data_IF_451151810586
#
_entry.id   IF_451151810586
#
_cell.length_a   1.000
_cell.length_b   1.000
_cell.length_c   1.000
_cell.angle_alpha   90.00
_cell.angle_beta   90.00
_cell.angle_gamma   90.00
#
_symmetry.space_group_name_H-M   'P 1'
#
loop_
_entity.id
_entity.type
_entity.pdbx_description
1 polymer ?
#
# COMPACT_ATOMS: atom_id res chain seq x y z
N UNK A 1 5.87 66.86 -17.61
CA UNK A 1 5.54 66.26 -18.91
C UNK A 1 5.53 64.59 -19.14
N UNK A 2 4.78 64.04 -19.85
CA UNK A 2 4.32 62.36 -20.27
C UNK A 2 5.95 62.04 -20.65
N UNK A 3 5.88 60.62 -19.85
CA UNK A 3 5.20 59.21 -20.83
C UNK A 3 5.51 58.02 -20.16
N UNK A 4 4.43 57.16 -19.66
CA UNK A 4 4.00 55.71 -19.62
C UNK A 4 5.02 54.62 -19.64
N UNK A 5 4.60 53.85 -18.59
CA UNK A 5 3.88 52.79 -18.39
C UNK A 5 4.20 51.78 -19.31
N UNK A 6 4.98 50.81 -18.52
CA UNK A 6 5.29 48.97 -18.66
C UNK A 6 5.15 48.07 -17.78
N UNK A 7 3.99 47.68 -17.45
CA UNK A 7 3.88 46.29 -16.76
C UNK A 7 4.58 45.18 -17.53
N UNK A 8 5.01 44.49 -16.61
CA UNK A 8 4.87 42.96 -16.79
C UNK A 8 6.63 42.37 -16.51
N UNK A 9 5.80 41.45 -15.49
CA UNK A 9 7.31 40.61 -15.69
C UNK A 9 7.62 40.31 -14.35
N UNK A 10 7.10 39.93 -13.02
CA UNK A 10 7.27 38.49 -12.59
C UNK A 10 8.15 37.75 -12.60
N UNK A 11 9.03 37.60 -11.32
CA UNK A 11 10.18 36.65 -10.88
C UNK A 11 10.20 37.09 -9.19
N UNK A 12 8.73 36.96 -8.93
CA UNK A 12 8.68 36.16 -6.98
C UNK A 12 9.73 35.22 -7.25
N UNK A 13 11.52 34.89 -7.41
CA UNK A 13 12.29 33.99 -6.72
C UNK A 13 12.04 34.26 -5.37
N UNK A 14 11.30 33.20 -4.92
CA UNK A 14 11.04 32.55 -3.37
C UNK A 14 11.27 31.77 -3.54
N UNK A 15 12.88 31.72 -2.88
CA UNK A 15 13.93 30.38 -2.60
C UNK A 15 12.69 29.78 -1.92
N UNK A 16 12.55 28.22 -2.01
CA UNK A 16 11.87 27.75 -0.86
C UNK A 16 13.23 27.27 -0.23
N UNK A 17 13.56 27.95 0.90
CA UNK A 17 14.31 27.42 1.81
C UNK A 17 13.51 26.07 2.53
N UNK A 18 13.87 25.15 1.97
CA UNK A 18 13.36 23.86 3.29
C UNK A 18 14.23 23.89 3.86
N UNK A 19 13.48 24.83 4.93
CA UNK A 19 14.48 24.96 6.61
C UNK A 19 14.17 23.21 7.05
N UNK A 20 15.75 23.02 7.24
CA UNK A 20 16.42 21.28 7.58
C UNK A 20 14.97 20.54 8.27
N UNK A 21 14.88 19.54 8.32
CA UNK A 21 13.98 18.52 8.72
C UNK A 21 15.07 18.59 10.35
N UNK A 22 14.30 19.04 10.91
CA UNK A 22 14.01 18.25 12.52
C UNK A 22 14.05 17.07 12.56
N UNK A 23 14.35 16.17 12.37
CA UNK A 23 14.11 14.73 11.94
C UNK A 23 14.08 14.56 13.27
N UNK A 24 12.73 14.64 14.16
CA UNK A 24 12.53 13.77 15.04
C UNK A 24 12.66 11.90 15.14
N UNK A 25 14.02 11.72 14.97
CA UNK A 25 13.97 10.23 14.89
C UNK A 25 13.78 10.26 16.51
N UNK A 26 12.82 9.48 16.61
CA UNK A 26 12.05 9.16 17.15
C UNK A 26 12.48 7.17 16.41
N UNK A 27 13.61 7.00 17.25
CA UNK A 27 13.98 5.55 16.70
C UNK A 27 12.80 5.00 17.76
N UNK A 28 11.57 4.43 17.12
CA UNK A 28 10.89 3.57 17.56
C UNK A 28 11.43 2.25 17.59
N UNK A 29 11.96 1.66 18.89
CA UNK A 29 12.66 0.29 19.11
C UNK A 29 11.44 -0.49 18.66
N UNK A 30 11.30 -0.72 17.50
CA UNK A 30 10.61 -2.09 16.97
C UNK A 30 11.26 -2.90 17.98
N UNK A 31 10.23 -4.21 18.34
CA UNK A 31 10.94 -5.21 19.51
C UNK A 31 10.94 -6.14 18.17
N UNK A 32 12.53 -5.84 18.30
CA UNK A 32 13.10 -7.41 17.56
C UNK A 32 12.78 -8.36 17.89
N UNK A 33 11.28 -8.86 17.42
CA UNK A 33 10.85 -9.98 17.42
C UNK A 33 11.76 -10.69 16.12
N UNK A 34 12.48 -11.91 16.48
CA UNK A 34 12.74 -13.18 15.59
C UNK A 34 11.50 -13.73 15.20
N UNK A 35 11.99 -13.72 13.65
CA UNK A 35 10.69 -14.23 12.69
C UNK A 35 10.90 -15.68 12.13
N UNK A 36 12.29 -15.78 11.95
CA UNK A 36 13.54 -17.33 11.84
C UNK A 36 14.64 -17.11 12.07
N UNK A 37 15.45 -18.20 12.00
CA UNK A 37 16.76 -18.38 12.12
C UNK A 37 17.10 -19.22 11.33
N UNK A 38 18.38 -18.99 10.71
CA UNK A 38 19.06 -20.11 9.24
C UNK A 38 20.22 -19.98 9.64
N UNK A 39 20.52 -21.41 10.45
CA UNK A 39 21.99 -21.66 10.98
C UNK A 39 22.31 -20.70 12.19
N UNK A 40 23.11 -19.84 12.26
CA UNK A 40 23.46 -18.67 13.05
C UNK A 40 22.98 -17.53 12.91
N UNK A 41 22.44 -17.33 11.37
CA UNK A 41 21.72 -16.26 11.54
C UNK A 41 20.33 -16.38 11.47
N UNK A 42 19.42 -14.71 12.43
CA UNK A 42 18.73 -13.92 12.96
C UNK A 42 17.88 -13.11 11.48
N UNK A 43 16.74 -13.61 11.40
CA UNK A 43 15.73 -13.12 10.40
C UNK A 43 14.65 -12.15 11.36
N UNK A 44 14.56 -11.08 11.37
CA UNK A 44 14.14 -10.16 12.43
C UNK A 44 12.41 -9.57 11.55
N UNK A 45 11.67 -9.47 12.39
CA UNK A 45 10.57 -8.53 11.93
C UNK A 45 10.80 -7.78 10.64
N UNK A 46 12.26 -6.65 10.96
CA UNK A 46 12.61 -5.70 10.37
C UNK A 46 12.84 -5.93 9.11
N UNK A 47 13.42 -6.96 8.86
CA UNK A 47 14.35 -7.50 7.74
C UNK A 47 13.20 -7.94 6.66
N UNK A 48 12.39 -8.71 7.01
CA UNK A 48 11.08 -9.22 6.71
C UNK A 48 10.17 -8.24 5.95
N UNK A 49 9.82 -7.18 6.47
CA UNK A 49 9.10 -5.75 6.47
C UNK A 49 10.01 -5.12 5.23
N UNK A 50 11.25 -4.78 5.35
CA UNK A 50 11.96 -4.04 4.56
C UNK A 50 11.96 -4.80 2.98
N UNK A 51 12.33 -6.08 3.33
CA UNK A 51 12.18 -7.02 1.74
C UNK A 51 10.91 -6.80 1.17
N UNK A 52 9.52 -6.89 1.99
CA UNK A 52 8.81 -7.25 1.22
C UNK A 52 8.34 -5.81 0.90
N UNK A 53 8.53 -4.45 1.44
CA UNK A 53 8.49 -3.29 0.91
C UNK A 53 9.06 -3.31 -0.28
N UNK A 54 10.42 -3.85 -0.28
CA UNK A 54 11.35 -3.51 -1.43
C UNK A 54 10.55 -4.06 -2.52
N UNK A 55 9.98 -5.46 -2.68
CA UNK A 55 9.66 -6.35 -3.56
C UNK A 55 8.10 -6.06 -3.82
N UNK A 56 7.42 -5.57 -3.26
CA UNK A 56 5.95 -5.53 -3.40
C UNK A 56 4.83 -4.16 -2.62
N UNK A 57 6.16 -3.41 -2.02
CA UNK A 57 5.67 -2.12 -1.09
C UNK A 57 5.15 -1.35 -1.72
N UNK A 58 5.44 -1.23 -2.84
CA UNK A 58 4.70 0.12 -4.02
C UNK A 58 3.15 -0.43 -4.83
N UNK A 59 3.51 -1.77 -4.93
CA UNK A 59 2.05 -2.18 -5.78
C UNK A 59 0.81 -2.34 -4.70
N UNK A 60 1.44 -2.65 -3.71
CA UNK A 60 0.42 -3.07 -2.29
C UNK A 60 -0.09 -1.30 -1.78
N UNK A 61 0.82 -0.98 -1.55
CA UNK A 61 0.14 0.50 -1.35
C UNK A 61 -0.67 1.52 -2.43
N UNK A 62 -0.28 1.52 -3.70
CA UNK A 62 -1.27 1.50 -4.52
C UNK A 62 -2.38 1.06 -4.82
N UNK A 63 -2.90 -0.17 -4.39
CA UNK A 63 -4.07 -1.35 -4.33
C UNK A 63 -4.64 -0.29 -3.37
N UNK A 64 -3.76 -0.60 -1.80
CA UNK A 64 -4.74 -0.05 -0.93
C UNK A 64 -5.49 1.51 -1.27
N UNK A 65 -4.59 2.48 -1.58
CA UNK A 65 -5.07 3.97 -1.77
C UNK A 65 -6.12 3.67 -3.13
N UNK A 66 -6.47 2.55 -3.74
CA UNK A 66 -7.33 2.78 -4.74
C UNK A 66 -8.78 1.89 -3.89
N UNK A 67 -8.37 1.15 -2.96
CA UNK A 67 -9.26 0.35 -2.49
C UNK A 67 -10.16 1.38 -1.70
N UNK A 68 -9.26 2.03 -0.91
CA UNK A 68 -9.71 3.02 0.09
C UNK A 68 -10.58 4.43 -0.85
N UNK A 69 -10.27 4.62 -1.89
CA UNK A 69 -10.77 5.87 -2.88
C UNK A 69 -12.44 4.92 -3.20
N UNK A 70 -12.07 3.84 -3.52
CA UNK A 70 -13.62 2.97 -3.58
C UNK A 70 -14.32 3.04 -2.82
N UNK A 71 -13.96 2.67 -1.26
CA UNK A 71 -14.56 2.11 -0.17
C UNK A 71 -15.39 3.53 0.08
N UNK A 72 -14.52 4.68 -0.10
CA UNK A 72 -15.21 6.19 0.29
C UNK A 72 -16.10 6.43 -0.78
N UNK A 73 -16.19 6.11 -2.03
CA UNK A 73 -17.21 6.82 -3.27
C UNK A 73 -18.20 5.85 -3.24
N UNK A 74 -17.96 4.12 -2.53
CA UNK A 74 -19.34 3.14 -2.71
C UNK A 74 -20.25 3.63 -1.59
N UNK A 75 -21.39 4.51 -2.17
CA UNK A 75 -22.60 4.27 -1.17
C UNK A 75 -23.14 3.20 -0.30
N UNK A 76 -22.88 1.80 -1.09
CA UNK A 76 -22.83 0.87 -0.07
C UNK A 76 -21.85 -0.21 -0.09
N UNK A 77 -20.55 0.41 0.00
CA UNK A 77 -19.15 -0.77 0.25
C UNK A 77 -19.27 -1.25 0.65
N UNK A 78 -19.83 -1.48 2.13
CA UNK A 78 -20.13 -2.68 2.81
C UNK A 78 -21.17 -3.54 2.31
N UNK A 79 -21.94 -3.10 2.20
CA UNK A 79 -22.69 -4.54 0.81
C UNK A 79 -22.43 -5.43 -0.12
N UNK A 80 -21.46 -4.43 -0.89
CA UNK A 80 -20.51 -4.87 -1.78
C UNK A 80 -19.34 -5.95 -1.49
N UNK A 81 -18.87 -5.43 -0.16
CA UNK A 81 -17.47 -6.09 0.25
C UNK A 81 -18.38 -7.29 0.72
N UNK A 82 -20.02 -7.61 1.54
CA UNK A 82 -20.43 -9.04 1.90
C UNK A 82 -20.82 -9.39 0.97
N UNK A 83 -21.52 -8.80 -0.12
CA UNK A 83 -21.96 -9.99 -1.46
C UNK A 83 -21.03 -10.31 -2.18
N UNK A 84 -19.72 -9.71 -2.20
CA UNK A 84 -18.48 -10.59 -3.06
C UNK A 84 -17.69 -11.15 -1.97
N UNK A 85 -17.92 -11.68 -0.60
CA UNK A 85 -17.63 -12.56 0.29
C UNK A 85 -18.86 -13.94 0.28
N UNK A 86 -19.68 -13.62 -0.04
CA UNK A 86 -20.66 -14.49 -0.42
C UNK A 86 -20.43 -14.96 -2.09
N UNK A 87 -20.33 -14.50 -3.04
CA UNK A 87 -19.88 -15.14 -4.29
C UNK A 87 -19.02 -15.98 -3.87
N UNK A 88 -17.50 -15.83 -3.47
CA UNK A 88 -16.76 -16.03 -3.66
C UNK A 88 -16.76 -17.70 -2.66
N UNK A 89 -17.48 -17.76 -1.33
CA UNK A 89 -18.13 -18.64 -0.35
C UNK A 89 -18.70 -19.57 -1.76
N UNK A 90 -19.71 -19.17 -2.14
CA UNK A 90 -20.41 -20.20 -3.46
C UNK A 90 -19.40 -20.68 -4.12
N UNK A 91 -18.29 -19.76 -4.63
CA UNK A 91 -17.33 -20.45 -6.23
C UNK A 91 -17.09 -21.56 -5.19
N UNK A 92 -15.92 -21.62 -3.84
CA UNK A 92 -15.88 -22.46 -3.06
C UNK A 92 -16.68 -23.74 -3.13
N UNK A 93 -17.89 -23.80 -2.85
CA UNK A 93 -18.61 -24.76 -2.83
C UNK A 93 -18.94 -25.53 -4.48
N UNK A 94 -18.87 -24.56 -5.40
CA UNK A 94 -19.28 -25.13 -6.13
C UNK A 94 -17.91 -26.13 -7.17
N UNK A 95 -16.70 -25.38 -6.69
CA UNK A 95 -15.30 -26.10 -7.27
C UNK A 95 -15.33 -27.58 -6.44
N UNK A 96 -15.69 -27.73 -5.44
CA UNK A 96 -15.83 -29.05 -4.51
C UNK A 96 -14.94 -28.69 -3.33
N UNK A 97 -15.21 -27.50 -2.93
CA UNK A 97 -14.44 -27.01 -1.40
C UNK A 97 -13.31 -25.74 -1.37
N UNK A 98 -12.51 -25.69 -0.61
CA UNK A 98 -11.61 -25.12 -0.11
C UNK A 98 -10.49 -25.33 -1.00
N UNK A 99 -10.11 -26.68 -0.96
CA UNK A 99 -8.70 -27.51 -1.13
C UNK A 99 -8.63 -27.38 -2.90
N UNK A 100 -9.89 -27.74 -3.99
CA UNK A 100 -10.07 -27.13 -5.03
C UNK A 100 -9.99 -25.86 -5.47
N UNK A 101 -10.69 -24.97 -4.38
CA UNK A 101 -10.35 -23.97 -4.62
C UNK A 101 -9.03 -23.06 -4.79
N UNK A 102 -8.30 -23.74 -3.98
CA UNK A 102 -6.84 -23.25 -4.07
C UNK A 102 -5.99 -23.95 -4.67
N UNK A 103 -6.62 -25.03 -5.26
CA UNK A 103 -5.56 -25.44 -6.66
C UNK A 103 -5.71 -24.71 -8.05
N UNK A 104 -7.56 -24.27 -8.45
CA UNK A 104 -7.90 -23.32 -9.07
C UNK A 104 -7.09 -22.18 -8.95
N UNK A 105 -7.00 -21.43 -8.11
CA UNK A 105 -6.03 -20.05 -7.42
C UNK A 105 -4.68 -20.00 -8.25
N UNK A 106 -4.15 -21.31 -8.12
CA UNK A 106 -2.62 -21.60 -8.01
C UNK A 106 -2.65 -21.62 -9.36
N UNK A 107 -3.92 -22.53 -10.54
CA UNK A 107 -3.49 -22.47 -11.83
C UNK A 107 -3.69 -21.63 -12.30
N UNK A 108 -4.68 -20.85 -11.68
CA UNK A 108 -4.88 -19.24 -12.50
C UNK A 108 -3.58 -18.23 -12.44
N UNK A 109 -2.77 -18.57 -11.35
CA UNK A 109 -1.90 -17.42 -10.88
C UNK A 109 -2.42 -16.59 -10.38
N UNK A 110 -3.48 -16.64 -9.56
CA UNK A 110 -4.17 -15.58 -8.76
C UNK A 110 -3.37 -16.18 -7.03
N UNK A 111 -2.54 -16.64 -6.85
CA UNK A 111 -2.14 -16.75 -5.85
C UNK A 111 -3.37 -17.85 -4.78
N UNK A 112 -2.86 -17.48 -3.17
CA UNK A 112 -3.76 -18.19 -2.11
C UNK A 112 -4.43 -17.62 -1.57
N UNK A 113 -6.09 -17.88 -1.62
CA UNK A 113 -6.73 -16.63 -0.26
C UNK A 113 -5.87 -17.63 1.19
#
# INVERSE_FOLDING_TARGET
>A
MKRTTLNRMMAFASVLVLSGAVANTASVVYAQDNVATVGDQTITKEDLYNQMKKDAGLVTLRSMILQKVLEMNAPNAADIKKKAEEEVAKQIEKVGGEEKFQELLTYQKLGSV
#
